data_IF_830941717646
#
_entry.id   IF_830941717646
#
_cell.length_a   1.000
_cell.length_b   1.000
_cell.length_c   1.000
_cell.angle_alpha   90.00
_cell.angle_beta   90.00
_cell.angle_gamma   90.00
#
_symmetry.space_group_name_H-M   'P 1'
#
loop_
_entity.id
_entity.type
_entity.pdbx_description
1 polymer ?
#
# COMPACT_ATOMS: atom_id res chain seq x y z
N UNK A 1 31.68 -15.04 -11.34
CA UNK A 1 30.45 -15.27 -12.28
C UNK A 1 29.13 -14.19 -11.71
N UNK A 2 28.29 -13.33 -12.81
CA UNK A 2 27.29 -13.21 -12.09
C UNK A 2 25.85 -14.26 -12.25
N UNK A 3 24.79 -13.93 -11.33
CA UNK A 3 24.13 -14.96 -11.08
C UNK A 3 22.76 -14.90 -12.57
N UNK A 4 22.75 -13.56 -12.74
CA UNK A 4 21.78 -13.67 -13.65
C UNK A 4 22.35 -12.93 -14.65
N UNK A 5 21.49 -12.43 -16.41
CA UNK A 5 21.69 -11.85 -17.21
C UNK A 5 20.45 -11.71 -18.26
N UNK A 6 20.22 -10.34 -18.26
CA UNK A 6 19.11 -10.49 -19.49
C UNK A 6 19.65 -9.29 -20.77
N UNK A 7 19.39 -10.28 -21.12
CA UNK A 7 20.28 -9.68 -22.86
C UNK A 7 19.23 -9.13 -23.84
N UNK A 8 19.83 -8.46 -24.73
CA UNK A 8 18.68 -8.35 -26.12
C UNK A 8 17.48 -7.55 -25.68
N UNK A 9 17.61 -6.76 -25.05
CA UNK A 9 15.84 -6.04 -24.44
C UNK A 9 15.74 -5.24 -25.11
N UNK A 10 14.66 -5.09 -26.45
CA UNK A 10 13.97 -4.65 -26.71
C UNK A 10 14.08 -2.95 -26.48
N UNK A 11 13.66 -2.67 -25.38
CA UNK A 11 13.57 -1.58 -25.06
C UNK A 11 13.51 -1.57 -23.12
N UNK A 12 14.66 -1.53 -22.37
CA UNK A 12 14.97 -1.38 -21.43
C UNK A 12 14.60 0.58 -20.77
N UNK A 13 13.67 -0.03 -19.53
CA UNK A 13 13.16 1.25 -18.83
C UNK A 13 14.23 1.40 -17.99
N UNK A 14 14.84 2.77 -17.51
CA UNK A 14 16.22 2.75 -16.60
C UNK A 14 15.58 3.70 -15.79
N UNK A 15 15.11 3.50 -13.84
CA UNK A 15 14.80 4.82 -13.51
C UNK A 15 15.24 6.24 -13.27
N UNK A 16 14.52 7.46 -13.36
CA UNK A 16 15.72 8.79 -13.09
C UNK A 16 16.22 8.52 -11.87
N UNK A 17 17.31 8.53 -11.47
CA UNK A 17 18.20 8.75 -10.03
C UNK A 17 18.07 10.11 -9.87
N UNK A 18 16.69 10.32 -8.91
CA UNK A 18 16.93 12.24 -8.23
C UNK A 18 16.76 11.69 -7.10
N UNK A 19 17.58 13.02 -6.28
CA UNK A 19 17.21 13.31 -4.87
C UNK A 19 16.30 13.83 -4.30
N UNK A 20 15.18 13.84 -5.41
CA UNK A 20 13.66 14.59 -5.19
C UNK A 20 12.62 13.76 -5.93
N UNK A 21 11.17 13.91 -5.77
CA UNK A 21 10.16 12.74 -6.38
C UNK A 21 9.79 14.25 -7.76
N UNK A 22 10.03 13.35 -8.80
CA UNK A 22 9.80 14.13 -10.20
C UNK A 22 8.58 14.59 -10.20
N UNK A 23 7.98 16.00 -10.90
CA UNK A 23 6.59 16.35 -10.62
C UNK A 23 7.08 17.39 -12.01
N UNK A 24 4.96 16.84 -12.67
CA UNK A 24 4.66 17.82 -13.73
C UNK A 24 5.21 17.06 -14.67
N UNK A 25 5.89 17.76 -15.87
CA UNK A 25 6.08 17.25 -16.80
C UNK A 25 6.94 16.46 -16.79
N UNK A 26 8.28 16.37 -16.12
CA UNK A 26 8.95 15.53 -15.81
C UNK A 26 8.34 14.08 -15.37
N UNK A 27 7.39 13.53 -15.03
CA UNK A 27 6.80 12.12 -15.28
C UNK A 27 6.76 11.57 -16.25
N UNK A 28 6.46 12.31 -17.63
CA UNK A 28 6.53 12.13 -18.96
C UNK A 28 7.50 11.53 -19.64
N UNK A 29 8.57 11.85 -18.85
CA UNK A 29 10.49 11.45 -19.51
C UNK A 29 10.59 10.51 -18.89
N UNK A 30 10.44 9.25 -19.89
CA UNK A 30 11.43 7.58 -19.99
C UNK A 30 12.79 7.82 -20.08
N UNK A 31 13.27 7.07 -19.16
CA UNK A 31 15.05 7.10 -19.59
C UNK A 31 14.59 5.55 -20.48
N UNK A 32 14.51 5.29 -22.15
CA UNK A 32 14.60 4.67 -22.55
C UNK A 32 15.96 4.03 -23.17
N UNK A 33 16.99 2.73 -22.81
CA UNK A 33 17.72 2.45 -23.54
C UNK A 33 17.16 0.71 -24.68
N UNK A 34 17.23 1.23 -26.09
CA UNK A 34 16.96 0.18 -27.00
C UNK A 34 18.32 -0.49 -27.05
N UNK A 35 18.01 -2.29 -27.08
CA UNK A 35 18.68 -3.35 -27.40
C UNK A 35 19.87 -3.22 -26.27
N UNK A 36 19.16 -3.44 -25.08
CA UNK A 36 19.87 -3.19 -23.28
C UNK A 36 20.38 -4.97 -22.93
N UNK A 37 21.25 -4.51 -22.22
CA UNK A 37 21.47 -5.48 -20.86
C UNK A 37 20.98 -5.08 -19.79
N UNK A 38 20.73 -6.64 -18.83
CA UNK A 38 20.42 -6.50 -16.84
C UNK A 38 21.77 -7.13 -16.70
N UNK A 39 22.79 -6.64 -15.91
CA UNK A 39 23.22 -8.17 -15.17
C UNK A 39 23.24 -7.95 -13.31
N UNK A 40 23.13 -8.94 -13.02
CA UNK A 40 23.03 -9.41 -12.18
C UNK A 40 23.47 -10.13 -11.34
N UNK A 41 24.37 -10.01 -9.57
CA UNK A 41 24.95 -10.38 -8.96
C UNK A 41 24.93 -10.55 -7.58
N UNK A 42 24.68 -11.60 -7.07
CA UNK A 42 24.58 -11.62 -5.33
C UNK A 42 22.93 -11.01 -5.02
N UNK A 43 22.16 -11.03 -5.74
CA UNK A 43 20.66 -10.42 -5.75
C UNK A 43 20.55 -8.88 -6.43
N UNK A 44 21.98 -7.97 -6.79
CA UNK A 44 21.56 -6.75 -6.69
C UNK A 44 22.14 -6.69 -8.64
N UNK A 45 21.32 -5.25 -8.88
CA UNK A 45 21.69 -5.08 -10.43
C UNK A 45 23.07 -4.19 -10.24
N UNK A 46 24.06 -4.68 -10.95
CA UNK A 46 25.43 -4.62 -11.18
C UNK A 46 25.56 -3.69 -12.88
N UNK A 47 25.24 -3.91 -13.64
CA UNK A 47 25.22 -3.30 -15.00
C UNK A 47 23.61 -3.30 -15.47
N UNK A 48 23.35 -1.81 -16.13
CA UNK A 48 21.85 -1.79 -16.94
C UNK A 48 22.29 -0.93 -17.65
N UNK A 49 22.29 -1.07 -18.95
CA UNK A 49 22.69 0.15 -19.68
C UNK A 49 22.34 -1.10 -21.71
N UNK A 50 23.10 -0.38 -22.21
CA UNK A 50 23.11 -0.76 -23.72
C UNK A 50 23.74 -2.05 -23.80
N UNK A 51 23.49 -3.33 -24.97
CA UNK A 51 23.89 -4.62 -24.90
C UNK A 51 25.33 -4.39 -24.84
N UNK A 52 25.93 -5.60 -24.22
CA UNK A 52 27.33 -5.87 -23.86
C UNK A 52 27.37 -6.91 -23.49
N UNK A 53 28.78 -8.23 -24.28
CA UNK A 53 29.17 -9.42 -24.21
C UNK A 53 30.01 -9.52 -22.82
N UNK A 54 30.23 -8.62 -22.57
CA UNK A 54 31.24 -8.48 -21.51
C UNK A 54 31.34 -9.22 -19.99
N UNK A 55 29.95 -9.69 -19.82
CA UNK A 55 29.67 -9.97 -18.44
C UNK A 55 29.29 -11.77 -18.85
N UNK A 56 29.71 -12.73 -18.10
CA UNK A 56 29.16 -14.15 -18.09
C UNK A 56 28.36 -14.21 -16.79
N UNK A 57 26.97 -15.35 -16.64
CA UNK A 57 26.14 -15.28 -15.83
C UNK A 57 26.05 -16.87 -15.47
N UNK A 58 25.94 -17.41 -14.97
CA UNK A 58 24.86 -18.54 -14.44
C UNK A 58 23.90 -19.03 -14.98
N UNK A 59 22.61 -17.87 -15.41
CA UNK A 59 21.44 -17.95 -16.10
C UNK A 59 21.28 -16.93 -17.06
N UNK A 60 20.93 -16.71 -18.14
CA UNK A 60 20.63 -15.99 -19.22
C UNK A 60 19.30 -15.94 -19.72
N UNK A 61 18.63 -14.73 -19.36
CA UNK A 61 17.39 -14.66 -20.31
C UNK A 61 17.43 -13.75 -21.42
N UNK A 62 16.86 -14.35 -22.46
CA UNK A 62 16.73 -13.73 -23.55
C UNK A 62 15.23 -12.62 -23.60
N UNK A 63 15.48 -11.43 -23.81
CA UNK A 63 14.13 -10.41 -23.60
C UNK A 63 14.31 -10.05 -24.99
N UNK A 64 14.30 -10.86 -26.57
CA UNK A 64 14.53 -10.33 -27.99
C UNK A 64 12.83 -9.68 -27.80
N UNK A 65 12.38 -8.58 -28.50
CA UNK A 65 11.13 -8.15 -28.36
C UNK A 65 10.43 -7.74 -27.16
N UNK A 66 10.86 -8.09 -26.12
CA UNK A 66 10.45 -7.16 -25.07
C UNK A 66 10.91 -6.35 -24.26
N UNK A 67 9.67 -5.60 -23.10
CA UNK A 67 10.28 -4.54 -22.84
C UNK A 67 10.78 -4.78 -21.16
N UNK A 68 11.49 -4.52 -20.50
CA UNK A 68 12.05 -5.15 -19.28
C UNK A 68 12.12 -3.34 -18.87
N UNK A 69 11.27 -3.34 -17.35
CA UNK A 69 11.22 -2.00 -16.41
C UNK A 69 11.75 -2.45 -15.24
N UNK A 70 12.03 -1.82 -14.27
CA UNK A 70 11.66 -2.35 -12.90
C UNK A 70 10.11 -2.57 -12.24
N UNK A 71 10.38 -2.81 -11.34
CA UNK A 71 9.30 -3.67 -11.01
C UNK A 71 8.21 -2.24 -10.70
N UNK A 72 6.92 -2.76 -10.72
CA UNK A 72 5.67 -1.23 -10.44
C UNK A 72 5.68 -1.46 -8.50
N UNK A 73 4.96 -0.32 -8.34
CA UNK A 73 4.99 0.19 -6.97
C UNK A 73 3.40 0.50 -6.29
N UNK A 74 2.99 -0.23 -5.89
CA UNK A 74 1.61 0.00 -5.76
C UNK A 74 1.64 0.45 -3.82
N UNK A 75 1.48 2.13 -3.79
CA UNK A 75 1.99 2.64 -3.45
C UNK A 75 0.51 3.19 -2.12
N UNK A 76 -0.91 2.81 -2.58
CA UNK A 76 -1.67 2.82 -1.62
C UNK A 76 -2.87 1.60 -1.80
N UNK A 77 -2.79 1.02 -0.78
CA UNK A 77 -3.80 0.05 -0.66
C UNK A 77 -3.79 -0.77 0.76
N UNK A 78 -4.96 -1.17 0.76
CA UNK A 78 -5.50 -1.85 1.88
C UNK A 78 -5.65 -3.75 1.85
N UNK A 79 -4.67 -4.14 1.91
CA UNK A 79 -4.09 -5.22 1.70
C UNK A 79 -4.81 -6.32 2.64
N UNK A 80 -4.80 -6.21 3.50
CA UNK A 80 -5.43 -7.13 4.46
C UNK A 80 -6.78 -6.54 4.94
N UNK A 81 -7.92 -7.71 4.68
CA UNK A 81 -9.24 -7.22 5.38
C UNK A 81 -9.91 -8.20 4.74
N UNK A 82 -11.07 -8.30 5.69
CA UNK A 82 -12.13 -9.56 5.67
C UNK A 82 -13.25 -9.29 4.86
N UNK A 83 -14.08 -10.20 4.52
CA UNK A 83 -15.03 -9.55 3.13
C UNK A 83 -15.31 -9.21 1.93
N UNK A 84 -15.95 -8.86 1.45
CA UNK A 84 -15.69 -8.35 -0.09
C UNK A 84 -17.27 -7.42 -0.24
N UNK A 85 -16.75 -6.09 -1.45
CA UNK A 85 -18.06 -5.25 -1.42
C UNK A 85 -18.64 -5.53 -2.84
N UNK A 86 -18.47 -6.57 -3.68
CA UNK A 86 -19.06 -6.73 -4.84
C UNK A 86 -20.30 -6.50 -5.19
N UNK A 87 -21.31 -7.10 -4.04
CA UNK A 87 -22.52 -6.72 -4.21
C UNK A 87 -23.15 -5.55 -3.97
N UNK A 88 -22.28 -4.30 -3.51
CA UNK A 88 -22.75 -2.75 -3.86
C UNK A 88 -22.49 -2.68 -5.23
N UNK A 89 -22.17 -2.93 -5.81
CA UNK A 89 -21.72 -2.68 -7.49
C UNK A 89 -23.18 -3.05 -8.02
N UNK A 90 -24.12 -3.60 -7.89
CA UNK A 90 -25.42 -3.86 -8.17
C UNK A 90 -26.14 -2.42 -7.55
N UNK A 91 -25.99 -1.97 -6.72
CA UNK A 91 -26.80 -1.25 -6.19
C UNK A 91 -26.23 0.08 -6.66
N UNK A 92 -24.89 0.16 -6.96
CA UNK A 92 -24.38 1.46 -7.35
C UNK A 92 -24.66 2.17 -9.15
N UNK A 93 -24.65 0.54 -9.56
CA UNK A 93 -25.69 0.82 -10.56
C UNK A 93 -26.87 0.52 -11.31
N UNK A 94 -27.96 0.81 -10.13
CA UNK A 94 -29.41 1.09 -10.06
C UNK A 94 -29.48 2.84 -9.39
N UNK A 95 -27.84 3.33 -8.92
CA UNK A 95 -28.29 4.80 -9.15
C UNK A 95 -28.38 5.08 -7.38
N UNK A 96 -27.97 3.97 -6.65
CA UNK A 96 -28.08 4.00 -5.14
C UNK A 96 -26.71 4.65 -4.58
N UNK A 97 -27.35 6.21 -3.80
CA UNK A 97 -26.32 6.83 -3.03
C UNK A 97 -25.19 6.30 -2.55
N UNK A 98 -24.09 6.90 -1.86
CA UNK A 98 -23.16 6.12 -1.15
C UNK A 98 -23.75 6.24 0.25
N UNK A 99 -24.85 7.09 0.71
CA UNK A 99 -25.64 7.26 2.09
C UNK A 99 -26.44 5.89 2.04
N UNK A 100 -27.50 5.79 0.84
CA UNK A 100 -27.97 4.78 0.58
C UNK A 100 -27.94 3.53 0.94
N UNK A 101 -26.53 3.40 0.34
CA UNK A 101 -25.72 2.01 0.51
C UNK A 101 -24.92 1.57 1.80
N UNK A 102 -24.64 2.57 2.63
CA UNK A 102 -24.31 2.72 4.32
C UNK A 102 -25.29 2.26 5.30
N UNK A 103 -26.73 3.08 5.07
CA UNK A 103 -27.92 2.74 5.71
C UNK A 103 -28.31 1.66 5.42
N UNK A 104 -28.39 0.35 3.63
CA UNK A 104 -28.56 -0.73 3.76
C UNK A 104 -27.57 -1.63 3.95
N UNK A 105 -26.03 -1.09 5.26
CA UNK A 105 -25.11 -2.05 5.89
C UNK A 105 -24.21 -2.03 4.83
N UNK A 106 -23.73 -1.51 3.57
CA UNK A 106 -22.51 -1.82 3.25
C UNK A 106 -21.94 -0.58 3.62
N UNK A 107 -20.63 -0.02 2.72
CA UNK A 107 -19.71 0.62 3.08
C UNK A 107 -18.59 0.23 3.69
N UNK A 108 -17.71 1.45 4.36
CA UNK A 108 -16.69 1.26 5.05
C UNK A 108 -16.74 -0.31 6.50
N UNK A 109 -18.14 0.21 7.04
CA UNK A 109 -18.52 -0.68 8.05
C UNK A 109 -19.17 -2.06 7.91
N UNK A 110 -19.72 -2.28 6.77
CA UNK A 110 -19.17 -3.95 6.32
C UNK A 110 -18.34 -4.17 6.46
N UNK A 111 -17.09 -3.76 5.70
CA UNK A 111 -15.39 -4.45 5.86
C UNK A 111 -15.59 -4.80 7.24
N UNK A 112 -14.97 -3.88 7.91
CA UNK A 112 -14.81 -3.58 9.54
C UNK A 112 -15.07 -4.81 10.05
N UNK A 113 -17.00 -4.88 10.29
CA UNK A 113 -17.50 -6.20 10.79
C UNK A 113 -16.93 -7.79 10.15
N UNK A 114 -16.78 -7.49 8.91
CA UNK A 114 -16.49 -8.57 8.14
C UNK A 114 -14.97 -8.56 8.69
N UNK A 115 -13.99 -7.86 8.54
CA UNK A 115 -12.14 -7.99 9.22
C UNK A 115 -12.28 -8.42 10.67
N UNK A 116 -13.17 -7.89 11.55
CA UNK A 116 -13.30 -7.87 12.81
C UNK A 116 -13.80 -9.76 13.03
N UNK A 117 -14.58 -10.35 12.57
CA UNK A 117 -15.05 -11.60 12.37
C UNK A 117 -14.27 -12.49 11.79
N UNK A 118 -13.25 -12.19 10.71
CA UNK A 118 -12.46 -12.96 10.27
C UNK A 118 -11.19 -13.42 10.52
N UNK A 119 -10.85 -14.92 11.04
CA UNK A 119 -9.48 -15.21 11.97
C UNK A 119 -8.49 -14.67 10.83
N UNK A 120 -7.03 -14.26 11.95
CA UNK A 120 -5.94 -14.23 11.67
C UNK A 120 -5.68 -15.14 10.54
N UNK A 121 -6.06 -16.37 9.89
CA UNK A 121 -5.66 -17.43 9.11
C UNK A 121 -6.39 -17.03 8.07
N UNK A 122 -7.54 -16.81 7.98
CA UNK A 122 -8.40 -16.84 6.64
C UNK A 122 -7.95 -15.41 6.64
N UNK A 123 -7.45 -14.31 7.28
CA UNK A 123 -7.02 -13.07 6.72
C UNK A 123 -6.09 -13.14 5.61
N UNK A 124 -4.59 -13.95 6.19
CA UNK A 124 -3.84 -14.34 5.21
C UNK A 124 -3.93 -15.00 4.47
N UNK A 125 -4.92 -15.65 4.20
CA UNK A 125 -5.02 -16.43 3.30
C UNK A 125 -5.76 -15.85 2.06
N UNK A 126 -6.60 -14.95 2.42
CA UNK A 126 -7.60 -14.25 1.30
C UNK A 126 -6.40 -12.98 1.17
N UNK A 127 -5.66 -11.94 1.92
CA UNK A 127 -4.02 -10.97 1.37
C UNK A 127 -3.21 -11.41 0.51
N UNK A 128 -2.95 -13.32 0.87
CA UNK A 128 -2.25 -14.02 -0.07
C UNK A 128 -2.27 -14.31 -1.36
N UNK A 129 -3.74 -14.43 -1.40
CA UNK A 129 -4.35 -14.71 -3.18
C UNK A 129 -4.39 -12.85 -3.99
N UNK A 130 -4.48 -12.09 -2.95
CA UNK A 130 -5.04 -10.86 -3.52
C UNK A 130 -2.98 -10.40 -3.93
N UNK A 131 -2.15 -10.55 -3.06
CA UNK A 131 -0.60 -9.89 -3.10
C UNK A 131 -0.31 -10.88 -4.26
N UNK A 132 -0.24 -12.71 -4.38
CA UNK A 132 0.43 -13.14 -5.72
C UNK A 132 -0.28 -12.95 -7.27
N UNK A 133 -1.44 -12.11 -7.29
CA UNK A 133 -2.28 -11.48 -8.30
C UNK A 133 -1.44 -9.83 -8.63
N UNK A 134 -1.82 -9.58 -7.40
CA UNK A 134 -0.50 -8.11 -7.82
C UNK A 134 0.74 -8.75 -8.00
N UNK A 135 1.44 -9.54 -7.80
CA UNK A 135 2.52 -9.78 -8.30
C UNK A 135 2.72 -10.56 -9.33
N UNK A 136 2.13 -11.22 -9.93
CA UNK A 136 1.38 -11.55 -11.64
C UNK A 136 1.32 -10.44 -11.92
N UNK A 137 0.67 -9.22 -11.75
CA UNK A 137 0.76 -7.92 -12.74
C UNK A 137 2.00 -6.92 -12.36
N UNK A 138 2.69 -7.31 -11.77
CA UNK A 138 4.54 -7.03 -11.95
C UNK A 138 4.55 -6.11 -10.56
N UNK A 139 3.35 -6.24 -10.12
CA UNK A 139 3.86 -5.33 -8.41
C UNK A 139 4.72 -6.16 -7.66
N UNK A 140 5.96 -5.59 -7.15
CA UNK A 140 6.45 -6.02 -6.59
C UNK A 140 7.04 -5.64 -5.19
N UNK A 141 6.75 -4.03 -5.39
CA UNK A 141 6.54 -3.23 -3.72
C UNK A 141 4.80 -2.86 -3.57
N UNK A 142 5.00 -2.60 -2.52
CA UNK A 142 3.22 -2.66 -2.15
C UNK A 142 3.37 -1.84 -0.33
N UNK A 143 2.53 -0.80 -0.48
CA UNK A 143 2.01 -0.01 0.75
C UNK A 143 0.39 -0.74 1.18
N UNK A 144 0.66 -1.69 2.31
CA UNK A 144 -0.32 -2.35 3.01
C UNK A 144 -0.75 -1.07 4.34
N UNK A 145 -1.94 -0.70 4.41
CA UNK A 145 -2.64 0.01 5.50
C UNK A 145 -3.62 -0.95 6.19
N UNK A 146 -3.72 -1.03 7.59
CA UNK A 146 -5.00 -1.25 7.95
C UNK A 146 -6.11 -0.50 8.20
N UNK A 147 -6.82 -0.08 9.09
CA UNK A 147 -8.19 0.93 9.03
C UNK A 147 -9.27 0.30 9.05
N UNK A 148 -9.60 -1.01 8.48
CA UNK A 148 -10.71 -1.84 8.37
C UNK A 148 -10.85 -2.58 9.78
N UNK A 149 -9.92 -2.51 11.01
CA UNK A 149 -10.14 -3.19 12.38
C UNK A 149 -11.17 -2.32 13.82
N UNK A 150 -10.41 -0.83 13.50
CA UNK A 150 -11.57 0.27 14.31
C UNK A 150 -11.31 0.33 15.87
N UNK A 151 -10.69 -0.75 15.78
CA UNK A 151 -9.99 -1.03 17.42
C UNK A 151 -8.80 -1.92 17.29
N UNK A 152 -7.99 -1.79 18.89
CA UNK A 152 -6.70 -2.32 19.13
C UNK A 152 -6.82 -4.02 18.79
N UNK A 153 -7.23 -4.64 19.09
CA UNK A 153 -7.01 -6.31 18.26
C UNK A 153 -6.75 -6.09 16.99
N UNK A 154 -8.21 -6.17 16.08
CA UNK A 154 -8.57 -5.85 15.06
C UNK A 154 -7.22 -4.86 14.03
N UNK A 155 -7.19 -3.91 14.02
CA UNK A 155 -5.97 -3.36 13.90
C UNK A 155 -4.44 -3.72 13.76
N UNK A 156 -4.25 -4.36 15.19
CA UNK A 156 -3.09 -5.25 14.97
C UNK A 156 -2.89 -6.75 14.45
N UNK A 157 -4.26 -7.25 14.53
CA UNK A 157 -4.21 -8.44 13.05
C UNK A 157 -4.20 -7.99 12.07
N UNK A 158 -4.39 -6.91 11.71
CA UNK A 158 -4.13 -6.54 9.97
C UNK A 158 -2.96 -6.69 9.47
N UNK A 159 -2.30 -5.42 10.47
CA UNK A 159 -0.87 -5.48 10.72
C UNK A 159 0.16 -6.95 10.50
N UNK A 160 0.15 -7.54 11.66
CA UNK A 160 0.76 -8.85 11.49
C UNK A 160 0.33 -9.85 10.65
N UNK A 161 -0.80 -9.78 10.20
CA UNK A 161 -1.17 -10.85 8.84
C UNK A 161 0.02 -10.05 7.86
N UNK A 162 0.18 -8.55 7.51
CA UNK A 162 0.57 -8.22 6.83
C UNK A 162 2.05 -8.46 6.54
N UNK A 163 2.73 -8.22 7.78
CA UNK A 163 4.28 -8.58 8.14
C UNK A 163 4.37 -10.09 7.71
N UNK A 164 4.14 -10.96 8.16
CA UNK A 164 4.05 -12.26 7.50
C UNK A 164 3.64 -12.81 6.27
N UNK A 165 2.86 -11.59 5.81
CA UNK A 165 3.19 -11.94 3.88
C UNK A 165 4.57 -11.32 3.69
N UNK A 166 4.75 -10.08 3.79
CA UNK A 166 6.18 -9.48 3.59
C UNK A 166 7.54 -10.49 3.59
N UNK A 167 7.38 -11.49 4.86
CA UNK A 167 8.35 -12.19 5.30
C UNK A 167 8.60 -13.31 4.69
N UNK A 168 7.16 -13.93 4.37
CA UNK A 168 7.26 -15.13 3.51
C UNK A 168 7.07 -15.24 1.93
N UNK A 169 7.04 -13.67 1.52
CA UNK A 169 7.73 -13.77 0.20
C UNK A 169 8.96 -12.79 -0.46
N UNK A 170 9.33 -12.50 0.85
CA UNK A 170 10.71 -11.59 0.68
C UNK A 170 10.62 -10.56 0.06
N UNK A 171 9.58 -9.19 0.31
CA UNK A 171 8.89 -8.34 -0.28
C UNK A 171 9.14 -7.22 0.33
N UNK A 172 9.50 -6.34 -0.42
CA UNK A 172 9.61 -4.53 -0.12
C UNK A 172 8.27 -4.02 0.33
N UNK A 173 7.52 -4.72 1.48
CA UNK A 173 6.65 -3.87 1.85
C UNK A 173 6.57 -3.05 3.01
N UNK A 174 5.69 -2.17 2.74
CA UNK A 174 6.06 -0.57 3.99
C UNK A 174 4.11 -0.97 4.30
N UNK A 175 4.39 -0.88 5.86
CA UNK A 175 3.23 -1.41 6.84
C UNK A 175 2.83 0.29 7.32
N UNK A 176 1.70 0.64 6.92
CA UNK A 176 0.28 1.78 7.40
C UNK A 176 -0.46 1.82 8.43
N UNK A 177 0.08 1.95 9.43
CA UNK A 177 -1.03 2.10 10.79
C UNK A 177 -2.40 3.06 10.06
N UNK A 178 -3.48 2.76 9.92
CA UNK A 178 -4.53 4.17 9.41
C UNK A 178 -5.66 3.52 10.49
N UNK A 179 -5.28 3.32 11.82
CA UNK A 179 -6.20 3.35 12.74
C UNK A 179 -8.22 4.22 13.04
N UNK A 180 -7.14 5.71 12.75
CA UNK A 180 -8.31 6.82 12.57
C UNK A 180 -8.28 7.01 11.04
N UNK A 181 -9.47 5.88 10.75
CA UNK A 181 -9.73 5.82 8.97
C UNK A 181 -11.56 6.16 9.26
N UNK A 182 -11.87 5.58 9.86
CA UNK A 182 -13.35 6.07 10.27
C UNK A 182 -13.67 5.76 12.06
N UNK A 183 -15.07 6.36 12.20
CA UNK A 183 -15.21 6.31 13.65
C UNK A 183 -16.56 5.39 13.68
N UNK A 184 -15.87 4.10 14.32
CA UNK A 184 -16.98 2.95 14.61
C UNK A 184 -18.33 3.24 15.32
N UNK A 185 -19.49 3.01 15.24
CA UNK A 185 -20.74 3.16 15.76
C UNK A 185 -20.63 2.90 17.24
N UNK A 186 -19.76 2.32 18.00
CA UNK A 186 -19.80 2.01 19.89
C UNK A 186 -18.96 2.85 20.20
N UNK A 187 -18.34 4.03 19.36
CA UNK A 187 -17.22 4.76 20.02
C UNK A 187 -18.11 6.27 21.03
N UNK A 188 -17.56 6.52 21.87
CA UNK A 188 -18.35 7.74 22.71
C UNK A 188 -18.37 9.18 21.84
N UNK A 189 -17.30 9.63 21.05
CA UNK A 189 -17.10 10.64 19.97
C UNK A 189 -15.79 10.28 19.55
N UNK A 190 -15.90 11.15 17.92
CA UNK A 190 -14.53 11.11 17.30
C UNK A 190 -13.44 11.29 18.51
N UNK A 191 -13.36 12.34 19.10
CA UNK A 191 -12.13 12.78 19.85
C UNK A 191 -11.46 11.47 20.91
N UNK A 192 -12.87 10.98 21.18
CA UNK A 192 -12.57 9.45 22.57
C UNK A 192 -11.64 8.45 21.67
N UNK A 193 -12.54 8.35 20.19
CA UNK A 193 -11.97 7.18 19.74
C UNK A 193 -9.93 7.85 18.80
N UNK A 194 -10.26 9.07 18.27
CA UNK A 194 -9.07 9.47 18.66
C UNK A 194 -8.14 9.18 19.54
N UNK A 195 -8.10 9.06 20.55
CA UNK A 195 -7.37 9.16 21.97
C UNK A 195 -6.96 7.63 21.95
N UNK A 196 -7.57 6.98 21.80
CA UNK A 196 -7.29 5.04 21.77
C UNK A 196 -6.71 5.14 20.54
N UNK A 197 -7.04 5.45 19.53
CA UNK A 197 -5.83 5.40 18.08
C UNK A 197 -4.93 5.61 18.67
N UNK A 198 -4.30 7.24 19.17
CA UNK A 198 -3.18 7.65 19.67
C UNK A 198 -2.56 6.79 21.00
N UNK A 199 -3.32 6.40 21.35
CA UNK A 199 -2.66 5.49 22.86
C UNK A 199 -2.07 4.11 21.87
N UNK A 200 -2.24 3.41 21.14
CA UNK A 200 -2.12 2.85 20.22
C UNK A 200 -0.69 2.73 19.84
N UNK A 201 -0.15 4.31 19.42
CA UNK A 201 1.15 4.23 18.26
C UNK A 201 2.49 3.88 19.00
N UNK A 202 2.41 3.39 20.20
CA UNK A 202 3.80 2.58 20.93
C UNK A 202 3.75 1.10 20.40
N UNK A 203 2.78 0.76 20.81
CA UNK A 203 2.61 -0.73 20.36
C UNK A 203 2.57 -0.82 18.77
N UNK A 204 2.05 -0.24 17.45
CA UNK A 204 1.88 -0.42 16.28
C UNK A 204 2.93 -0.20 15.79
N UNK A 205 4.00 0.45 16.72
CA UNK A 205 5.26 1.18 15.99
C UNK A 205 6.07 0.14 15.77
N UNK A 206 6.30 -1.34 15.89
CA UNK A 206 6.70 -2.66 16.12
C UNK A 206 6.08 -3.45 14.89
N UNK A 207 5.05 -2.81 14.12
CA UNK A 207 4.11 -3.74 12.32
C UNK A 207 4.25 -2.44 12.12
N UNK A 208 4.50 -1.39 11.67
CA UNK A 208 4.06 -0.09 11.09
C UNK A 208 5.71 0.77 10.80
N UNK A 209 5.73 0.77 9.69
CA UNK A 209 6.35 2.26 9.32
C UNK A 209 5.54 3.38 9.33
N UNK A 210 5.14 3.61 8.99
CA UNK A 210 3.68 5.06 8.70
C UNK A 210 2.77 5.18 9.84
N UNK A 211 2.27 6.05 9.82
CA UNK A 211 0.63 6.24 11.03
C UNK A 211 -0.34 7.46 9.75
N UNK A 212 -1.52 6.77 9.85
CA UNK A 212 -2.21 7.91 8.90
C UNK A 212 -3.26 8.15 9.54
N UNK A 213 -4.06 9.52 8.89
CA UNK A 213 -5.56 9.34 9.28
C UNK A 213 -6.84 10.00 8.41
N UNK A 214 -7.95 9.78 8.46
CA UNK A 214 -8.93 10.18 7.61
C UNK A 214 -9.16 11.61 7.98
N UNK A 215 -8.52 12.72 7.25
CA UNK A 215 -9.16 13.93 7.17
C UNK A 215 -10.30 14.36 6.65
N UNK A 216 -11.71 14.72 6.63
CA UNK A 216 -12.29 14.71 6.29
C UNK A 216 -13.83 15.02 6.81
N UNK A 217 -14.97 15.40 6.16
CA UNK A 217 -16.16 15.40 6.62
C UNK A 217 -16.95 15.10 7.29
N UNK A 218 -17.04 15.02 8.79
CA UNK A 218 -18.02 14.16 9.46
C UNK A 218 -17.16 13.00 9.79
N UNK A 219 -15.71 12.72 9.65
CA UNK A 219 -14.86 11.87 10.17
C UNK A 219 -14.09 12.59 10.97
N UNK A 220 -12.69 13.23 10.63
CA UNK A 220 -11.97 14.03 11.43
C UNK A 220 -11.27 14.88 11.05
N UNK A 221 -11.89 16.18 11.88
CA UNK A 221 -11.25 17.58 11.39
C UNK A 221 -9.99 18.01 11.17
N UNK A 222 -9.40 19.21 10.49
CA UNK A 222 -7.94 19.36 10.42
C UNK A 222 -6.83 19.59 11.76
N UNK A 223 -7.82 19.61 12.83
CA UNK A 223 -7.33 20.21 14.10
C UNK A 223 -7.05 18.76 14.59
N UNK A 224 -8.06 17.44 14.84
CA UNK A 224 -7.91 16.52 15.42
C UNK A 224 -7.03 15.41 14.50
N UNK A 225 -6.73 16.02 12.99
CA UNK A 225 -5.64 15.06 12.38
C UNK A 225 -4.29 15.95 12.89
N UNK A 226 -4.15 17.28 12.72
CA UNK A 226 -2.96 17.71 13.70
C UNK A 226 -2.37 16.90 14.60
N UNK A 227 -3.45 16.90 15.45
CA UNK A 227 -2.90 16.16 16.89
C UNK A 227 -2.18 15.13 16.54
N UNK A 228 -3.42 13.97 15.66
CA UNK A 228 -2.85 13.14 16.15
C UNK A 228 -1.11 12.97 14.79
N UNK A 229 -1.22 13.40 14.08
CA UNK A 229 0.03 13.61 13.54
C UNK A 229 1.21 13.79 14.06
N UNK A 230 1.14 15.02 15.14
CA UNK A 230 2.10 15.54 15.74
C UNK A 230 2.52 14.09 16.57
N UNK A 231 1.09 13.43 17.76
CA UNK A 231 1.18 12.10 18.46
C UNK A 231 1.85 10.92 17.26
N UNK A 232 1.68 10.91 16.67
CA UNK A 232 2.68 10.01 15.58
C UNK A 232 3.79 10.36 15.47
N UNK A 233 4.42 11.43 15.22
CA UNK A 233 5.75 12.07 14.81
C UNK A 233 6.66 11.88 16.25
N UNK A 234 6.02 12.21 17.90
CA UNK A 234 6.55 12.04 18.58
C UNK A 234 6.68 10.72 19.55
N UNK A 235 5.77 9.60 18.57
CA UNK A 235 5.90 8.29 18.73
C UNK A 235 7.18 7.53 17.39
N UNK A 236 7.67 8.63 16.86
CA UNK A 236 8.60 7.96 15.98
C UNK A 236 8.01 7.82 14.73
N UNK A 237 7.00 7.82 14.21
CA UNK A 237 6.32 7.29 12.61
C UNK A 237 6.43 8.37 11.50
N UNK A 238 6.85 7.92 10.84
CA UNK A 238 6.41 9.13 9.65
C UNK A 238 5.25 9.28 9.19
N UNK A 239 4.27 10.31 8.57
CA UNK A 239 3.14 10.21 8.88
C UNK A 239 2.44 10.62 7.31
N UNK A 240 0.98 10.33 7.17
CA UNK A 240 0.28 10.42 5.71
C UNK A 240 -0.85 11.18 6.22
N UNK A 241 -1.95 11.48 4.86
CA UNK A 241 -2.83 12.04 5.41
C UNK A 241 -3.63 11.84 4.17
N UNK A 242 -4.80 10.89 4.66
CA UNK A 242 -6.71 11.17 3.33
C UNK A 242 -6.87 12.40 3.66
N UNK A 243 -6.58 13.20 2.84
CA UNK A 243 -7.72 14.48 3.17
C UNK A 243 -7.83 14.94 1.45
N UNK A 244 -9.15 15.65 1.56
CA UNK A 244 -9.84 16.29 0.41
C UNK A 244 -10.11 15.78 -0.56
N UNK A 245 -10.42 14.71 -0.01
CA UNK A 245 -11.14 13.17 -1.11
C UNK A 245 -12.67 13.48 -1.56
N UNK A 246 -13.41 13.92 -0.22
CA UNK A 246 -14.57 14.44 -0.73
C UNK A 246 -15.10 15.66 -0.38
N UNK A 247 -14.64 16.42 0.07
CA UNK A 247 -14.97 17.84 0.87
C UNK A 247 -13.60 18.51 0.87
N UNK A 248 -13.22 19.82 0.00
CA UNK A 248 -12.09 20.40 -0.22
C UNK A 248 -12.08 21.17 1.17
N UNK A 249 -11.23 20.25 2.45
CA UNK A 249 -11.08 21.08 3.54
C UNK A 249 -9.81 21.76 4.07
N UNK A 250 -9.22 22.19 2.90
CA UNK A 250 -7.58 22.44 3.24
C UNK A 250 -6.82 21.64 3.96
N UNK A 251 -6.53 20.55 4.13
CA UNK A 251 -6.13 19.53 4.99
C UNK A 251 -4.46 19.30 4.26
N UNK A 252 -4.41 20.01 3.24
CA UNK A 252 -2.77 19.82 2.72
C UNK A 252 -2.21 21.18 2.96
#
# INVERSE_FOLDING_TARGET
MNDLIINHIAELILPRSTDKPLKGKELDELNVVKNGTVVIKDGKIVYAGTHTDDYDATETIDASGKVVSPALVDAHTHLTFGGSREHEMSLKRQGKSYLEILEMGGGILSTVNATRETSEDDLFKKAEHDLLTMIKHGVLAVESKSGYGLDRENELKQLKVSNRLAEKYDLDMKHTFLGPHAVPKEASSNEAFLEEMIALLPEVKQYADFADIFCETGVFTIEQSQHYMQKAKEAGFKVKIHADEIDPLGGL
#
